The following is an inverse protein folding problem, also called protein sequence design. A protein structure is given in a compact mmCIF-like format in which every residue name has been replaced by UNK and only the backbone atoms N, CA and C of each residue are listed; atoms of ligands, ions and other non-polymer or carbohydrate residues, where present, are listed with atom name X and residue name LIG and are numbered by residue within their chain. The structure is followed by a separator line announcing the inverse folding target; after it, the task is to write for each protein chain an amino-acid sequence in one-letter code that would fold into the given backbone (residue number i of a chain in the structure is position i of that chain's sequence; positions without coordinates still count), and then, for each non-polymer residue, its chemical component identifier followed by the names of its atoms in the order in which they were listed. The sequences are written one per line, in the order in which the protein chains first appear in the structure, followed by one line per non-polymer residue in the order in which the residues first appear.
data_IF_575818895201
#
_entry.id   IF_575818895201
#
_cell.length_a   1.000
_cell.length_b   1.000
_cell.length_c   1.000
_cell.angle_alpha   90.00
_cell.angle_beta   90.00
_cell.angle_gamma   90.00
#
_symmetry.space_group_name_H-M   'P 1'
#
loop_
_entity.id
_entity.type
_entity.pdbx_description
1 polymer ?
#
# COMPACT_ATOMS: atom_id res chain seq x y z
N UNK A 1 -6.97 8.84 -28.49
CA UNK A 1 -6.65 7.79 -27.55
C UNK A 1 -7.92 8.16 -26.14
N UNK A 2 -8.49 6.99 -25.61
CA UNK A 2 -9.55 7.15 -24.53
C UNK A 2 -9.06 7.60 -23.34
N UNK A 3 -9.42 8.38 -22.44
CA UNK A 3 -8.73 8.42 -21.06
C UNK A 3 -8.89 7.50 -20.24
N UNK A 4 -8.28 6.68 -19.14
CA UNK A 4 -8.64 5.96 -17.99
C UNK A 4 -9.35 6.35 -17.28
N UNK A 5 -10.52 5.03 -16.87
CA UNK A 5 -11.81 5.90 -16.13
C UNK A 5 -10.98 5.99 -14.74
N UNK A 6 -9.66 5.65 -14.15
CA UNK A 6 -9.13 5.77 -12.92
C UNK A 6 -8.36 6.99 -12.97
N UNK A 7 -8.65 7.94 -11.77
CA UNK A 7 -8.24 9.36 -12.15
C UNK A 7 -6.39 8.53 -11.61
N UNK A 8 -6.29 7.56 -10.25
CA UNK A 8 -4.83 7.52 -9.63
C UNK A 8 -4.70 6.33 -10.31
N UNK A 9 -3.31 6.40 -10.95
CA UNK A 9 -2.62 5.23 -11.49
C UNK A 9 -2.01 4.98 -11.04
N UNK A 10 -0.76 5.09 -9.36
CA UNK A 10 -0.18 5.31 -8.37
C UNK A 10 -0.09 5.64 -7.18
N UNK A 11 0.03 4.94 -5.96
CA UNK A 11 0.38 5.76 -4.66
C UNK A 11 1.65 5.20 -3.83
N UNK A 12 1.93 5.71 -2.71
CA UNK A 12 2.82 5.24 -2.50
C UNK A 12 2.38 5.83 -0.20
N UNK A 13 2.87 4.64 0.16
CA UNK A 13 2.40 4.98 1.75
C UNK A 13 3.82 5.16 2.20
N UNK A 14 4.30 6.52 2.64
CA UNK A 14 5.70 6.37 4.07
C UNK A 14 5.47 5.52 5.24
N UNK A 15 6.91 4.97 5.18
CA UNK A 15 6.65 4.35 6.46
C UNK A 15 7.63 4.08 6.91
N UNK A 16 7.73 4.36 8.65
CA UNK A 16 9.20 4.32 9.24
C UNK A 16 9.78 2.72 9.52
N UNK A 17 9.25 1.88 9.77
CA UNK A 17 9.48 0.91 9.78
C UNK A 17 8.93 -0.43 8.55
N UNK A 18 9.75 -0.66 7.68
CA UNK A 18 9.47 -1.56 6.93
C UNK A 18 8.88 -3.09 7.01
N UNK A 19 9.81 -3.46 7.70
CA UNK A 19 9.26 -4.98 8.00
C UNK A 19 7.61 -4.47 9.16
N UNK A 20 7.47 -3.98 9.70
CA UNK A 20 6.29 -4.07 10.44
C UNK A 20 5.18 -3.31 9.42
N UNK A 21 5.68 -2.55 8.71
CA UNK A 21 4.63 -2.24 7.71
C UNK A 21 3.76 -3.31 7.08
N UNK A 22 4.84 -3.95 6.42
CA UNK A 22 5.00 -5.26 5.13
C UNK A 22 4.22 -6.37 6.41
N UNK A 23 4.58 -7.01 7.21
CA UNK A 23 3.90 -7.53 7.89
C UNK A 23 2.28 -7.15 8.47
N UNK A 24 1.99 -6.06 8.27
CA UNK A 24 0.00 -5.35 9.01
C UNK A 24 0.02 -5.73 7.05
N UNK A 25 0.28 -5.05 6.40
CA UNK A 25 -0.51 -5.10 5.33
C UNK A 25 -0.40 -6.32 4.44
N UNK A 26 0.35 -7.04 4.77
CA UNK A 26 0.01 -8.77 4.36
C UNK A 26 -1.30 -8.77 4.75
N UNK A 27 -0.78 -9.25 6.34
CA UNK A 27 -2.38 -9.33 7.32
C UNK A 27 -3.92 -9.09 6.69
N UNK A 28 -3.59 -7.99 6.50
CA UNK A 28 -5.08 -7.07 6.56
C UNK A 28 -5.31 -7.16 4.90
N UNK A 29 -4.65 -7.06 4.02
CA UNK A 29 -5.02 -7.23 2.86
C UNK A 29 -4.32 -8.55 1.94
N UNK A 30 -4.11 -9.18 2.88
CA UNK A 30 -4.07 -11.05 2.72
C UNK A 30 -3.32 -10.75 1.44
N UNK A 31 -1.95 -9.97 1.40
CA UNK A 31 -0.97 -10.40 -0.03
C UNK A 31 -0.05 -10.71 0.52
N UNK A 32 1.18 -11.14 -0.46
CA UNK A 32 2.45 -11.06 -0.13
C UNK A 32 2.85 -9.95 -0.72
N UNK A 33 3.53 -9.43 0.19
CA UNK A 33 4.47 -8.09 -0.47
C UNK A 33 5.97 -8.47 -0.72
N UNK A 34 6.54 -8.53 -1.67
CA UNK A 34 8.28 -8.61 -2.22
C UNK A 34 8.50 -7.55 -2.06
N UNK A 35 9.68 -7.67 -1.30
CA UNK A 35 10.67 -5.97 -0.61
C UNK A 35 11.15 -5.30 -2.29
N UNK A 36 11.57 -4.83 -2.82
CA UNK A 36 12.80 -3.88 -3.93
C UNK A 36 13.75 -3.19 -3.12
N UNK A 37 14.42 -3.05 -2.76
CA UNK A 37 15.89 -2.20 -3.06
C UNK A 37 16.14 -1.18 -4.14
N UNK A 38 15.85 0.20 -3.97
CA UNK A 38 16.29 0.92 -5.37
C UNK A 38 17.07 1.76 -4.07
N UNK A 39 18.66 1.58 -4.58
CA UNK A 39 19.10 2.65 -3.51
C UNK A 39 19.22 2.86 -2.37
N UNK A 40 18.53 4.28 -1.45
CA UNK A 40 18.42 4.15 0.11
C UNK A 40 17.16 3.72 -0.22
N UNK A 41 16.19 3.71 -0.94
CA UNK A 41 14.51 3.19 -0.58
C UNK A 41 14.03 1.83 -0.69
N UNK A 42 13.54 1.57 0.28
CA UNK A 42 13.03 0.13 0.09
C UNK A 42 11.22 0.01 -0.56
N UNK A 43 10.71 -0.67 -1.12
CA UNK A 43 9.37 -0.54 -1.86
C UNK A 43 9.04 -1.83 -1.15
N UNK A 44 7.41 -2.20 -1.06
CA UNK A 44 6.79 -3.15 -1.29
C UNK A 44 5.42 -2.89 -1.54
N UNK A 45 5.31 -3.89 -3.16
CA UNK A 45 4.21 -3.43 -3.89
C UNK A 45 2.87 -4.14 -2.97
N UNK A 46 2.26 -3.65 -2.88
CA UNK A 46 0.31 -3.65 -2.65
C UNK A 46 -0.15 -4.89 -3.32
N UNK A 47 -0.42 -4.57 -4.64
CA UNK A 47 -0.35 -5.50 -5.82
C UNK A 47 0.60 -5.65 -6.86
N UNK A 48 0.26 -6.85 -7.44
CA UNK A 48 1.35 -7.27 -8.63
C UNK A 48 0.35 -7.61 -9.58
N UNK A 49 -1.06 -6.96 -9.65
CA UNK A 49 -1.93 -7.79 -11.19
C UNK A 49 -1.92 -6.30 -11.89
N UNK A 50 -1.23 -6.75 -12.88
CA UNK A 50 -1.32 -5.41 -13.59
C UNK A 50 -2.45 -4.74 -14.70
N UNK A 51 -3.53 -5.06 -14.34
CA UNK A 51 -4.43 -4.65 -15.16
C UNK A 51 -5.24 -3.52 -13.62
N UNK A 52 -4.61 -3.79 -12.45
CA UNK A 52 -4.76 -2.88 -11.40
C UNK A 52 -4.52 -1.94 -10.79
N UNK A 53 -5.39 -0.67 -10.24
CA UNK A 53 -4.74 0.33 -9.43
C UNK A 53 -3.92 -0.03 -8.48
N UNK A 54 -2.53 0.21 -8.22
CA UNK A 54 -1.63 -0.42 -6.83
C UNK A 54 -1.08 0.80 -6.17
N UNK A 55 -0.25 0.57 -5.60
CA UNK A 55 0.51 1.19 -5.15
C UNK A 55 1.49 0.51 -4.03
N UNK A 56 2.23 0.80 -3.22
CA UNK A 56 3.40 0.70 -2.27
C UNK A 56 3.69 1.53 -0.66
N UNK A 57 4.02 0.60 -0.29
CA UNK A 57 5.00 1.42 1.07
C UNK A 57 5.87 1.75 0.47
N UNK A 58 6.69 2.68 1.55
CA UNK A 58 7.93 2.48 0.90
C UNK A 58 8.57 3.43 2.18
N UNK A 59 10.02 2.90 2.27
CA UNK A 59 11.02 3.66 3.35
C UNK A 59 12.07 4.02 2.82
N UNK A 60 13.01 4.86 3.46
CA UNK A 60 13.84 5.28 3.17
C UNK A 60 13.86 6.58 2.29
N UNK A 61 13.07 6.98 1.42
CA UNK A 61 12.71 8.08 0.73
C UNK A 61 13.03 9.72 1.41
N UNK A 62 12.24 10.74 1.13
CA UNK A 62 12.37 12.05 1.37
C UNK A 62 11.00 12.25 2.49
N UNK A 63 9.76 11.37 2.53
CA UNK A 63 8.78 11.60 2.76
C UNK A 63 8.82 10.76 4.30
N UNK A 64 7.59 11.38 4.83
CA UNK A 64 7.59 10.88 6.24
C UNK A 64 6.24 10.32 6.11
N UNK A 65 5.55 9.25 7.03
CA UNK A 65 4.19 9.29 7.58
C UNK A 65 3.64 10.30 8.51
N UNK A 66 2.28 10.75 8.04
CA UNK A 66 2.05 11.91 8.58
C UNK A 66 0.30 11.50 8.63
N UNK A 67 -0.37 12.40 9.50
CA UNK A 67 -1.98 12.32 9.84
C UNK A 67 -2.83 13.63 9.10
N UNK A 68 -1.89 14.34 8.14
CA UNK A 68 -2.26 15.32 7.46
C UNK A 68 -2.15 14.92 5.83
N UNK A 69 -2.97 15.63 5.30
CA UNK A 69 -2.91 15.39 3.27
C UNK A 69 -4.05 14.77 3.06
N UNK A 70 -3.67 13.75 2.00
CA UNK A 70 -4.70 13.01 1.42
C UNK A 70 -4.74 11.84 1.61
N UNK A 71 -5.88 11.94 1.97
CA UNK A 71 -6.51 10.69 2.66
C UNK A 71 -7.23 9.40 1.59
N UNK A 72 -6.53 7.95 1.53
CA UNK A 72 -6.33 7.07 0.69
C UNK A 72 -7.74 5.85 1.44
N UNK A 73 -8.26 5.03 0.22
CA UNK A 73 -9.42 4.35 0.95
C UNK A 73 -8.87 3.13 0.13
N UNK A 74 -8.69 2.13 1.33
CA UNK A 74 -8.14 1.20 0.63
C UNK A 74 -9.48 0.00 0.61
N UNK A 75 -9.30 -0.63 -0.54
CA UNK A 75 -10.53 -1.58 -1.16
C UNK A 75 -10.72 -2.58 -0.22
N UNK A 76 -11.78 -2.88 0.37
CA UNK A 76 -11.79 -4.30 1.93
C UNK A 76 -12.96 -5.30 0.62
N UNK A 77 -13.23 -5.08 -0.23
CA UNK A 77 -14.20 -6.19 -1.07
C UNK A 77 -15.90 -6.05 -0.39
N UNK A 78 -16.34 -6.59 -0.75
CA UNK A 78 -18.06 -6.58 -0.32
C UNK A 78 -18.39 -6.86 1.13
N UNK A 79 -17.18 -6.80 1.95
CA UNK A 79 -17.61 -7.31 3.49
C UNK A 79 -15.90 -7.22 4.05
N UNK A 80 -16.16 -5.77 4.77
CA UNK A 80 -15.30 -5.30 5.77
C UNK A 80 -15.00 -6.01 7.01
N UNK A 81 -15.87 -6.99 7.39
CA UNK A 81 -15.38 -7.65 8.89
C UNK A 81 -14.36 -8.49 8.94
N UNK A 82 -14.22 -9.53 7.49
CA UNK A 82 -12.85 -10.17 7.72
C UNK A 82 -11.57 -9.34 7.93
N UNK A 83 -11.53 -8.36 6.85
CA UNK A 83 -10.34 -7.33 6.79
C UNK A 83 -9.90 -6.67 8.43
N UNK A 84 -11.17 -6.25 9.09
CA UNK A 84 -11.25 -5.35 10.29
C UNK A 84 -10.76 -6.19 11.47
N UNK A 85 -10.94 -7.67 11.46
CA UNK A 85 -10.52 -8.49 12.38
C UNK A 85 -9.46 -8.48 12.49
N UNK A 86 -8.68 -8.68 10.92
CA UNK A 86 -6.90 -8.46 11.14
C UNK A 86 -5.96 -7.29 11.31
N UNK A 87 -6.94 -5.95 11.76
CA UNK A 87 -6.41 -4.76 11.90
C UNK A 87 -6.19 -4.89 13.18
N UNK A 88 -6.91 -6.02 14.28
CA UNK A 88 -6.86 -5.45 15.91
C UNK A 88 -5.50 -6.49 16.43
N UNK A 89 -4.37 -5.96 16.79
CA UNK A 89 -3.59 -6.90 17.34
C UNK A 89 -3.67 -8.01 18.08
#
# INVERSE_FOLDING_TARGET
MSASPHVISWFEIPVTNFARAKAFYESVLGVTIEPMVMGPTTMGFLSTDPDAVSGAIVHGGDEAPSNQGTVIYLNGGDNLAPMLARVVP
#
